data_IF_530260079536
#
_entry.id   IF_530260079536
#
_cell.length_a   1.000
_cell.length_b   1.000
_cell.length_c   1.000
_cell.angle_alpha   90.00
_cell.angle_beta   90.00
_cell.angle_gamma   90.00
#
_symmetry.space_group_name_H-M   'P 1'
#
loop_
_entity.id
_entity.type
_entity.pdbx_description
1 polymer ?
#
# COMPACT_ATOMS: atom_id res chain seq x y z
N UNK A 1 -49.36 21.02 -17.44
CA UNK A 1 -48.32 21.52 -16.95
C UNK A 1 -47.82 21.08 -16.06
N UNK A 2 -47.08 19.87 -16.49
CA UNK A 2 -46.21 19.05 -15.74
C UNK A 2 -44.87 19.43 -15.50
N UNK A 3 -44.40 19.66 -14.40
CA UNK A 3 -42.64 20.20 -13.79
C UNK A 3 -42.35 19.26 -13.59
N UNK A 4 -41.55 18.14 -13.97
CA UNK A 4 -40.37 17.42 -13.58
C UNK A 4 -39.28 17.99 -13.14
N UNK A 5 -39.00 17.65 -11.77
CA UNK A 5 -37.58 18.00 -11.03
C UNK A 5 -36.53 16.94 -11.75
N UNK A 6 -35.45 17.19 -11.92
CA UNK A 6 -34.19 16.03 -11.52
C UNK A 6 -33.98 15.61 -10.21
N UNK A 7 -34.06 14.82 -9.82
CA UNK A 7 -33.16 14.77 -8.22
C UNK A 7 -31.93 14.45 -8.72
N UNK A 8 -30.73 14.88 -9.05
CA UNK A 8 -29.48 15.06 -8.75
C UNK A 8 -28.93 14.68 -7.98
N UNK A 9 -28.51 13.16 -7.79
CA UNK A 9 -27.73 12.61 -6.53
C UNK A 9 -26.50 12.55 -6.84
N UNK A 10 -25.93 13.84 -5.42
CA UNK A 10 -25.05 14.34 -5.85
C UNK A 10 -23.93 12.98 -4.55
N UNK A 11 -23.20 12.41 -5.69
CA UNK A 11 -22.13 11.34 -4.83
C UNK A 11 -20.96 12.37 -4.01
N UNK A 12 -20.47 12.58 -2.82
CA UNK A 12 -19.98 12.68 -2.67
C UNK A 12 -18.64 11.99 -2.50
N UNK A 13 -17.85 12.86 -3.51
CA UNK A 13 -16.43 11.90 -3.66
C UNK A 13 -15.58 12.17 -2.73
N UNK A 14 -15.21 11.05 -1.95
CA UNK A 14 -14.19 11.38 -0.94
C UNK A 14 -13.02 11.39 -1.47
N UNK A 15 -12.33 12.06 -0.93
CA UNK A 15 -11.24 12.73 -1.63
C UNK A 15 -10.25 11.75 -0.84
N UNK A 16 -8.89 10.82 -1.58
CA UNK A 16 -8.34 9.79 -0.92
C UNK A 16 -6.98 10.56 -0.39
N UNK A 17 -6.67 10.48 0.76
CA UNK A 17 -5.35 11.68 0.84
C UNK A 17 -4.29 10.46 1.09
N UNK A 18 -3.64 11.18 0.28
CA UNK A 18 -2.27 10.39 0.20
C UNK A 18 -0.98 10.59 1.19
N UNK A 19 -0.15 9.95 1.85
CA UNK A 19 0.63 10.56 2.42
C UNK A 19 2.04 9.71 1.95
N UNK A 20 2.54 10.57 2.73
CA UNK A 20 4.36 10.59 2.47
C UNK A 20 4.78 9.39 3.28
N UNK A 21 5.57 8.51 2.16
CA UNK A 21 6.03 7.48 1.74
C UNK A 21 7.31 7.18 2.73
N UNK A 22 7.78 8.53 3.06
CA UNK A 22 8.91 7.98 4.19
C UNK A 22 8.98 7.57 5.37
N UNK A 23 9.31 6.31 6.08
CA UNK A 23 9.64 5.96 6.83
C UNK A 23 10.57 5.94 7.89
N UNK A 24 11.07 5.94 9.39
CA UNK A 24 11.81 5.77 10.04
C UNK A 24 11.71 4.59 11.78
N UNK A 25 12.57 3.85 11.66
CA UNK A 25 12.26 2.59 12.12
C UNK A 25 11.08 1.77 12.21
N UNK A 26 10.24 1.60 11.02
CA UNK A 26 9.13 1.05 10.55
C UNK A 26 8.11 1.95 10.59
N UNK A 27 8.34 3.35 11.53
CA UNK A 27 6.83 4.21 11.27
C UNK A 27 7.06 4.97 9.86
N UNK A 28 5.53 5.05 9.50
CA UNK A 28 5.55 6.05 8.61
C UNK A 28 5.20 7.39 8.67
N UNK A 29 5.41 8.32 8.02
CA UNK A 29 5.14 9.78 8.24
C UNK A 29 3.62 9.71 7.87
N UNK A 30 3.38 10.79 8.94
CA UNK A 30 1.45 10.79 8.69
C UNK A 30 1.21 12.40 8.53
N UNK A 31 2.38 12.84 7.69
CA UNK A 31 1.92 14.11 6.81
C UNK A 31 1.86 13.66 5.30
N UNK A 32 0.79 14.62 4.80
CA UNK A 32 0.75 14.34 3.00
C UNK A 32 1.57 14.41 2.60
N UNK A 33 1.20 13.74 0.78
CA UNK A 33 2.26 13.63 0.47
C UNK A 33 3.11 14.82 -0.13
N UNK A 34 4.12 14.95 -0.73
CA UNK A 34 5.08 16.22 -0.74
C UNK A 34 4.99 17.43 0.59
N UNK A 35 5.04 17.13 0.98
CA UNK A 35 4.92 18.20 2.69
C UNK A 35 6.31 18.62 2.76
N UNK A 36 6.28 19.92 2.83
CA UNK A 36 7.76 20.83 3.32
C UNK A 36 8.19 20.84 4.83
N UNK A 37 10.00 19.95 4.81
CA UNK A 37 10.12 19.76 6.22
C UNK A 37 10.39 19.09 6.56
N UNK A 38 10.59 18.56 7.83
CA UNK A 38 10.85 17.02 8.38
C UNK A 38 9.71 16.18 8.27
N UNK A 39 9.86 15.35 8.31
CA UNK A 39 8.59 13.78 8.38
C UNK A 39 8.31 14.07 9.53
N UNK A 40 7.38 13.23 9.94
CA UNK A 40 6.86 13.25 11.19
C UNK A 40 5.94 11.95 11.35
N UNK A 41 5.69 11.68 12.69
CA UNK A 41 4.74 10.27 13.06
C UNK A 41 4.18 10.95 14.49
N UNK A 42 3.71 11.36 15.09
CA UNK A 42 3.31 11.51 16.46
C UNK A 42 4.16 13.11 16.81
N UNK A 43 4.87 12.81 17.42
CA UNK A 43 5.71 13.45 18.16
C UNK A 43 7.23 13.27 17.74
N UNK A 44 7.64 12.25 17.01
CA UNK A 44 8.81 12.42 16.42
C UNK A 44 8.87 12.61 14.86
N UNK A 45 9.97 13.52 14.77
CA UNK A 45 10.75 13.74 13.90
C UNK A 45 11.84 13.66 13.01
N UNK A 46 11.99 13.82 11.95
CA UNK A 46 13.13 12.95 11.19
C UNK A 46 13.49 13.84 9.80
N UNK A 47 14.66 13.75 9.46
CA UNK A 47 15.40 13.95 8.05
C UNK A 47 15.68 12.92 7.39
N UNK A 48 15.41 13.26 5.72
CA UNK A 48 15.42 12.13 4.42
C UNK A 48 16.90 11.87 5.14
N UNK A 49 17.82 12.08 5.82
CA UNK A 49 19.39 11.52 5.98
C UNK A 49 19.09 10.02 7.02
N UNK A 50 18.07 10.10 7.81
CA UNK A 50 18.06 9.63 8.85
C UNK A 50 16.45 8.25 8.45
N UNK A 51 16.09 8.86 7.41
CA UNK A 51 14.74 7.64 6.67
C UNK A 51 15.23 6.60 6.48
N UNK A 52 14.52 5.38 7.01
CA UNK A 52 14.19 3.74 6.15
C UNK A 52 14.62 3.97 4.72
N UNK A 53 15.52 2.70 4.53
CA UNK A 53 15.88 2.64 3.01
C UNK A 53 14.40 2.49 1.90
N UNK A 54 14.69 2.74 0.63
CA UNK A 54 13.22 2.55 0.21
C UNK A 54 12.82 0.87 0.03
N UNK A 55 13.84 0.24 -0.41
CA UNK A 55 14.18 -1.45 -0.66
C UNK A 55 13.54 -2.10 0.86
N UNK A 56 12.93 -2.76 0.41
CA UNK A 56 12.33 -3.78 1.29
C UNK A 56 13.54 -4.34 1.98
N UNK A 57 13.91 -4.82 3.36
CA UNK A 57 14.71 -5.83 3.73
C UNK A 57 13.73 -6.97 3.64
N UNK A 58 12.86 -7.29 3.06
CA UNK A 58 11.83 -8.90 2.61
C UNK A 58 12.73 -9.14 1.50
N UNK A 59 12.89 -8.13 0.52
CA UNK A 59 13.79 -8.37 -0.50
C UNK A 59 14.84 -9.77 -0.52
N UNK A 60 14.61 -10.69 -1.07
CA UNK A 60 15.39 -11.90 -1.15
C UNK A 60 15.10 -13.05 -0.14
N UNK A 61 14.57 -12.51 0.81
CA UNK A 61 13.98 -13.67 1.94
C UNK A 61 13.15 -14.71 1.36
N UNK A 62 13.42 -15.77 2.16
CA UNK A 62 12.47 -17.21 1.29
C UNK A 62 11.14 -16.48 1.24
N UNK A 63 9.97 -17.38 0.56
CA UNK A 63 8.63 -16.93 0.21
C UNK A 63 7.80 -18.04 -0.57
N UNK A 64 6.63 -18.38 0.09
CA UNK A 64 5.79 -19.50 -0.74
C UNK A 64 4.54 -18.61 -1.26
N UNK A 65 4.06 -18.94 -2.58
CA UNK A 65 3.14 -18.31 -3.26
C UNK A 65 1.86 -18.05 -2.19
N UNK A 66 1.28 -16.58 -2.23
CA UNK A 66 -0.17 -16.52 -1.43
C UNK A 66 -0.98 -17.68 -1.84
N UNK A 67 -2.19 -18.07 -0.33
CA UNK A 67 -3.74 -18.35 -0.93
C UNK A 67 -4.01 -17.36 -2.56
N UNK A 68 -4.23 -17.87 -2.86
CA UNK A 68 -5.49 -17.68 -4.39
C UNK A 68 -6.72 -17.52 -3.76
N UNK A 69 -7.57 -16.14 -4.67
CA UNK A 69 -8.36 -15.90 -4.01
C UNK A 69 -9.18 -16.56 -5.29
N UNK A 70 -10.70 -16.73 -5.39
CA UNK A 70 -11.64 -17.25 -6.17
C UNK A 70 -10.87 -17.19 -7.46
N UNK A 71 -10.66 -15.96 -8.19
CA UNK A 71 -9.90 -15.17 -9.43
C UNK A 71 -8.92 -15.59 -9.60
N UNK A 72 -7.88 -16.06 -8.61
CA UNK A 72 -6.47 -16.37 -8.90
C UNK A 72 -5.60 -15.39 -8.14
N UNK A 73 -6.21 -14.37 -7.90
CA UNK A 73 -5.33 -13.29 -7.31
C UNK A 73 -4.58 -13.86 -5.82
N UNK A 74 -3.43 -13.77 -5.62
CA UNK A 74 -2.57 -12.58 -6.27
C UNK A 74 -1.25 -13.11 -7.48
N UNK A 75 -2.03 -13.60 -8.04
CA UNK A 75 -1.33 -14.68 -9.49
C UNK A 75 -0.20 -15.29 -9.37
N UNK A 76 0.34 -16.41 -7.81
CA UNK A 76 1.45 -16.52 -7.94
C UNK A 76 2.54 -15.71 -6.98
N UNK A 77 1.88 -14.40 -6.92
CA UNK A 77 2.77 -13.69 -5.47
C UNK A 77 2.64 -14.29 -4.20
N UNK A 78 3.77 -13.77 -3.77
CA UNK A 78 4.03 -13.99 -2.29
C UNK A 78 3.84 -13.05 -1.77
N UNK A 79 3.27 -12.77 -0.31
CA UNK A 79 2.68 -11.92 0.76
C UNK A 79 4.36 -11.81 1.64
N UNK A 80 4.99 -10.38 1.35
CA UNK A 80 5.63 -10.21 1.85
C UNK A 80 5.55 -9.74 3.42
N UNK A 81 6.34 -10.44 4.65
CA UNK A 81 5.96 -10.13 6.01
C UNK A 81 6.23 -8.72 6.49
N UNK A 82 7.52 -8.57 5.75
CA UNK A 82 7.79 -6.81 6.37
C UNK A 82 7.14 -6.20 5.65
N UNK A 83 6.56 -5.58 4.83
CA UNK A 83 6.01 -4.55 3.92
C UNK A 83 4.38 -4.95 3.50
N UNK A 84 3.98 -5.93 4.01
CA UNK A 84 2.65 -6.59 3.55
C UNK A 84 1.99 -6.36 1.76
N UNK A 85 3.19 -5.91 0.50
CA UNK A 85 2.61 -6.02 -0.66
C UNK A 85 3.07 -7.91 -1.20
N UNK A 86 2.06 -7.81 -2.12
CA UNK A 86 2.36 -9.14 -2.73
C UNK A 86 3.55 -9.00 -3.96
N UNK A 87 4.64 -9.50 -3.89
CA UNK A 87 5.70 -9.37 -4.56
C UNK A 87 5.36 -10.58 -5.72
N UNK A 88 6.13 -10.56 -6.51
CA UNK A 88 6.85 -11.78 -7.39
C UNK A 88 7.74 -12.78 -6.74
N UNK A 89 7.60 -14.02 -7.13
CA UNK A 89 8.79 -15.02 -6.61
C UNK A 89 10.15 -15.22 -8.04
N UNK A 90 11.01 -15.30 -7.43
CA UNK A 90 12.03 -15.39 -8.42
C UNK A 90 12.89 -16.55 -7.52
N UNK A 91 12.80 -17.83 -8.07
CA UNK A 91 13.55 -19.19 -7.41
C UNK A 91 13.22 -19.28 -6.13
N UNK A 92 11.68 -19.20 -5.49
CA UNK A 92 11.16 -19.45 -4.31
C UNK A 92 12.17 -18.12 -3.29
N UNK A 93 12.13 -17.37 -3.96
CA UNK A 93 12.64 -15.91 -3.44
C UNK A 93 11.64 -14.28 -3.78
N UNK A 94 10.98 -13.55 -2.47
CA UNK A 94 10.60 -12.46 -3.05
C UNK A 94 11.68 -12.20 -3.70
N UNK A 95 11.34 -11.00 -4.85
CA UNK A 95 11.64 -10.38 -5.92
C UNK A 95 12.10 -9.35 -5.32
N UNK A 96 13.02 -8.55 -5.87
CA UNK A 96 13.65 -7.08 -5.53
C UNK A 96 12.49 -6.53 -5.09
N UNK A 97 12.23 -5.40 -3.95
CA UNK A 97 10.73 -4.88 -4.30
C UNK A 97 11.14 -3.80 -2.87
N UNK A 98 10.80 -2.17 -3.16
CA UNK A 98 10.42 -1.30 -2.40
C UNK A 98 9.16 -1.27 -1.89
N UNK A 99 9.35 -0.98 -0.59
CA UNK A 99 8.22 -1.09 0.54
C UNK A 99 7.24 0.31 0.43
N UNK A 100 7.16 0.57 -0.96
CA UNK A 100 6.07 1.34 -1.55
C UNK A 100 6.56 1.31 -2.80
N UNK A 101 5.38 1.46 -3.87
CA UNK A 101 5.34 1.87 -4.94
C UNK A 101 4.66 2.79 -5.39
N UNK A 102 5.04 3.84 -6.19
CA UNK A 102 4.40 5.04 -6.48
C UNK A 102 3.81 4.68 -8.08
N UNK A 103 3.66 3.89 -8.33
CA UNK A 103 2.80 3.31 -9.50
C UNK A 103 1.83 2.10 -9.27
N UNK A 104 2.16 1.53 -8.00
CA UNK A 104 1.22 0.86 -7.62
C UNK A 104 -0.60 1.92 -7.99
N UNK A 105 -1.35 0.35 -8.79
CA UNK A 105 -2.90 1.10 -8.85
C UNK A 105 -3.84 1.39 -8.10
N UNK A 106 -4.52 1.89 -7.53
CA UNK A 106 -5.45 2.18 -5.93
C UNK A 106 -6.34 0.98 -6.18
N UNK A 107 -6.19 -0.02 -6.93
CA UNK A 107 -7.45 -1.03 -6.97
C UNK A 107 -6.60 -2.19 -6.59
N UNK A 108 -5.02 -1.94 -6.86
CA UNK A 108 -4.06 -3.20 -5.76
C UNK A 108 -4.32 -3.01 -4.63
N UNK A 109 -4.11 -2.18 -3.78
CA UNK A 109 -4.38 -1.83 -2.70
C UNK A 109 -5.96 -2.35 -1.95
N UNK A 110 -6.92 -1.83 -2.57
CA UNK A 110 -8.59 -2.72 -2.49
C UNK A 110 -8.19 -4.08 -2.86
N UNK A 111 -7.79 -4.84 -3.50
CA UNK A 111 -7.62 -5.99 -3.84
C UNK A 111 -6.56 -7.02 -2.43
N UNK A 112 -5.84 -6.32 -2.09
CA UNK A 112 -4.96 -6.53 -0.78
C UNK A 112 -5.94 -6.73 0.23
N UNK A 113 -6.70 -5.62 0.47
CA UNK A 113 -7.70 -5.32 1.86
C UNK A 113 -8.63 -6.56 1.68
N UNK A 114 -9.05 -7.44 0.50
CA UNK A 114 -10.44 -8.12 -0.02
C UNK A 114 -9.40 -9.53 0.05
N UNK A 115 -8.51 -9.32 -0.15
CA UNK A 115 -7.78 -10.99 0.22
C UNK A 115 -7.52 -11.11 1.83
N UNK A 116 -7.12 -10.24 2.65
CA UNK A 116 -6.69 -10.15 3.66
C UNK A 116 -8.26 -10.50 4.85
N UNK A 117 -9.44 -9.81 4.54
CA UNK A 117 -10.95 -9.88 4.96
C UNK A 117 -10.99 -11.73 4.68
N UNK A 118 -10.43 -12.10 3.19
CA UNK A 118 -11.15 -13.23 3.11
C UNK A 118 -9.91 -14.75 3.60
N UNK A 119 -8.82 -14.44 3.80
CA UNK A 119 -8.11 -15.30 4.35
C UNK A 119 -8.01 -15.29 6.09
N UNK A 120 -8.83 -14.19 6.41
CA UNK A 120 -8.40 -14.45 8.01
C UNK A 120 -7.56 -13.70 8.53
N UNK A 121 -6.39 -13.07 7.91
CA UNK A 121 -5.35 -12.51 8.63
C UNK A 121 -5.79 -11.43 10.08
#
# INVERSE_FOLDING_TARGET
MSSDVPSSTGASSHSTVHFCRSRHRGRRCTRPLDHPGLHRHRAILWAGAAADPLRCAGSGAQGRAATPLADGWPHGRALCPVCLRFVSLVNDTLAAHDTSDPAEPASEALRRRDWFNTIGW
#
